data_IF_413594789164
#
_entry.id   IF_413594789164
#
_cell.length_a   1.000
_cell.length_b   1.000
_cell.length_c   1.000
_cell.angle_alpha   90.00
_cell.angle_beta   90.00
_cell.angle_gamma   90.00
#
_symmetry.space_group_name_H-M   'P 1'
#
loop_
_entity.id
_entity.type
_entity.pdbx_description
1 polymer ?
#
# COMPACT_ATOMS: atom_id res chain seq x y z
N UNK A 1 -30.41 -20.83 -18.27
CA UNK A 1 -29.69 -19.84 -17.97
C UNK A 1 -29.75 -19.59 -16.50
N UNK A 2 -28.31 -20.23 -15.69
CA UNK A 2 -28.38 -20.47 -14.49
C UNK A 2 -28.25 -18.31 -13.73
N UNK A 3 -29.09 -18.67 -12.85
CA UNK A 3 -29.40 -17.83 -11.96
C UNK A 3 -28.02 -17.28 -11.41
N UNK A 4 -27.43 -16.61 -11.57
CA UNK A 4 -26.20 -15.84 -10.90
C UNK A 4 -27.00 -15.28 -9.96
N UNK A 5 -26.70 -15.81 -8.32
CA UNK A 5 -27.44 -15.42 -7.39
C UNK A 5 -26.75 -13.73 -7.41
N UNK A 6 -27.24 -12.56 -7.01
CA UNK A 6 -26.89 -11.51 -6.34
C UNK A 6 -25.64 -11.29 -5.91
N UNK A 7 -24.96 -11.97 -5.26
CA UNK A 7 -23.77 -12.04 -5.24
C UNK A 7 -22.69 -12.81 -6.21
N UNK A 8 -23.05 -13.14 -7.37
CA UNK A 8 -22.13 -13.08 -8.20
C UNK A 8 -21.91 -11.66 -9.27
N UNK A 9 -22.71 -10.82 -9.02
CA UNK A 9 -22.58 -9.52 -9.15
C UNK A 9 -21.90 -8.87 -8.80
N UNK A 10 -22.62 -8.48 -7.88
CA UNK A 10 -21.47 -7.90 -6.64
C UNK A 10 -20.57 -7.75 -5.98
N UNK A 11 -19.85 -9.04 -6.28
CA UNK A 11 -19.05 -9.66 -5.91
C UNK A 11 -17.65 -8.54 -5.57
N UNK A 12 -16.88 -8.12 -6.33
CA UNK A 12 -16.00 -6.95 -6.33
C UNK A 12 -16.41 -5.87 -5.22
N UNK A 13 -17.31 -5.33 -5.65
CA UNK A 13 -18.10 -4.16 -4.95
C UNK A 13 -17.95 -4.75 -3.10
N UNK A 14 -18.40 -5.47 -2.95
CA UNK A 14 -18.90 -5.93 -1.13
C UNK A 14 -17.37 -6.51 -0.57
N UNK A 15 -16.57 -6.82 -1.84
CA UNK A 15 -14.98 -7.32 -1.10
C UNK A 15 -14.63 -6.10 -1.16
N UNK A 16 -14.00 -4.91 -2.37
CA UNK A 16 -13.68 -3.93 -1.66
C UNK A 16 -14.47 -3.06 -0.68
N UNK A 17 -15.47 -3.17 -0.54
CA UNK A 17 -16.27 -2.24 0.67
C UNK A 17 -15.63 -2.74 2.13
N UNK A 18 -15.58 -4.47 2.05
CA UNK A 18 -15.65 -4.60 3.16
C UNK A 18 -14.44 -4.62 3.72
N UNK A 19 -12.83 -5.04 2.75
CA UNK A 19 -11.51 -4.31 3.24
C UNK A 19 -11.63 -3.09 3.26
N UNK A 20 -12.17 -1.93 3.22
CA UNK A 20 -11.93 -0.25 3.08
C UNK A 20 -12.72 -0.22 4.32
N UNK A 21 -13.77 -0.97 4.50
CA UNK A 21 -14.13 -1.02 6.48
C UNK A 21 -13.46 -1.11 7.53
N UNK A 22 -12.69 -2.70 7.35
CA UNK A 22 -11.50 -3.30 8.26
C UNK A 22 -10.78 -2.16 8.27
N UNK A 23 -10.10 -1.87 7.18
CA UNK A 23 -9.04 -0.82 7.37
C UNK A 23 -9.20 0.29 8.03
N UNK A 24 -10.34 1.30 7.67
CA UNK A 24 -11.03 2.55 8.44
C UNK A 24 -10.76 1.78 10.12
N UNK A 25 -11.38 0.91 10.49
CA UNK A 25 -11.53 0.08 11.75
C UNK A 25 -10.03 0.52 12.43
N UNK A 26 -9.39 -0.16 12.01
CA UNK A 26 -8.12 -0.86 12.11
C UNK A 26 -7.30 0.85 12.28
N UNK A 27 -6.95 1.46 11.18
CA UNK A 27 -6.89 2.99 11.24
C UNK A 27 -7.44 3.43 12.79
N UNK A 28 -8.12 3.90 12.79
CA UNK A 28 -9.11 4.47 13.52
C UNK A 28 -8.73 3.66 15.26
N UNK A 29 -8.53 2.35 15.47
CA UNK A 29 -7.84 1.89 16.96
C UNK A 29 -6.32 2.04 16.68
N UNK A 30 -5.91 1.63 15.81
CA UNK A 30 -4.30 1.39 16.05
C UNK A 30 -3.53 2.20 15.77
N UNK A 31 -3.97 3.24 14.53
CA UNK A 31 -3.08 4.32 13.88
C UNK A 31 -3.00 5.74 14.87
N UNK A 32 -1.72 6.25 15.05
CA UNK A 32 -1.70 7.56 15.81
C UNK A 32 -0.83 8.71 14.39
N UNK A 33 -0.30 9.41 14.81
CA UNK A 33 0.36 10.32 14.25
C UNK A 33 1.48 10.52 15.04
N UNK A 34 2.58 11.18 14.21
CA UNK A 34 4.38 11.26 15.35
C UNK A 34 3.37 12.91 15.45
N UNK A 35 4.13 13.36 16.72
CA UNK A 35 4.19 14.35 16.99
C UNK A 35 4.89 15.56 15.81
N UNK A 36 5.74 15.09 15.02
CA UNK A 36 6.17 16.46 14.01
C UNK A 36 5.38 16.00 13.00
N UNK A 37 4.03 15.58 13.24
CA UNK A 37 3.01 15.41 12.01
C UNK A 37 1.87 16.84 12.58
N UNK A 38 1.78 16.83 13.58
CA UNK A 38 0.94 18.06 14.81
C UNK A 38 1.09 19.21 14.59
N UNK A 39 0.26 20.21 14.05
CA UNK A 39 0.59 21.94 13.98
C UNK A 39 1.07 22.43 15.10
N UNK A 40 1.17 21.96 16.70
CA UNK A 40 1.14 22.22 17.62
C UNK A 40 2.24 22.37 18.34
N UNK A 41 3.03 21.53 17.92
CA UNK A 41 4.58 21.88 18.82
C UNK A 41 5.40 22.72 17.94
N UNK A 42 6.21 23.52 18.85
CA UNK A 42 6.90 24.77 18.29
C UNK A 42 8.41 24.35 18.06
N UNK A 43 8.85 23.26 17.89
CA UNK A 43 9.68 22.71 17.20
C UNK A 43 9.56 22.21 15.51
N UNK A 44 9.26 22.82 15.51
CA UNK A 44 9.40 22.25 13.94
C UNK A 44 10.78 21.62 13.21
N UNK A 45 11.23 20.62 13.41
CA UNK A 45 11.76 20.30 12.57
C UNK A 45 11.60 20.10 10.42
N UNK A 46 11.44 21.34 10.60
CA UNK A 46 10.73 21.89 9.28
C UNK A 46 12.32 20.82 8.18
N UNK A 47 13.02 20.48 8.30
CA UNK A 47 14.02 20.25 7.49
C UNK A 47 13.95 18.75 7.85
N UNK A 48 13.42 17.75 8.23
CA UNK A 48 13.23 16.47 8.02
C UNK A 48 12.10 16.05 7.22
N UNK A 49 10.61 16.85 7.51
CA UNK A 49 9.41 16.92 6.17
C UNK A 49 10.38 17.19 4.75
N UNK A 50 11.03 18.65 5.09
CA UNK A 50 10.92 18.78 3.92
C UNK A 50 11.79 18.40 2.98
N UNK A 51 13.35 17.92 3.48
CA UNK A 51 13.90 16.81 2.62
C UNK A 51 13.07 15.64 2.19
N UNK A 52 12.49 14.40 3.44
CA UNK A 52 12.01 13.06 2.90
C UNK A 52 10.58 13.62 1.70
N UNK A 53 10.00 14.62 1.88
CA UNK A 53 8.27 15.03 1.31
C UNK A 53 8.72 15.13 -0.09
N UNK A 54 9.57 15.47 -0.60
CA UNK A 54 9.84 15.59 -1.87
C UNK A 54 10.21 14.13 -2.52
N UNK A 55 10.92 12.81 -2.05
CA UNK A 55 11.50 11.70 -2.46
C UNK A 55 10.18 11.09 -2.34
N UNK A 56 9.41 11.24 -1.07
CA UNK A 56 8.27 10.59 -1.21
C UNK A 56 6.85 10.56 -2.61
N UNK A 57 6.80 12.11 -2.46
CA UNK A 57 6.36 12.52 -3.39
C UNK A 57 6.51 11.83 -5.27
N UNK A 58 7.55 11.63 -5.31
CA UNK A 58 8.75 11.20 -6.28
C UNK A 58 8.18 9.59 -6.53
N UNK A 59 8.19 9.24 -5.49
CA UNK A 59 8.18 7.27 -5.53
C UNK A 59 6.44 7.67 -5.83
N UNK A 60 5.67 8.40 -5.03
CA UNK A 60 4.46 8.14 -4.97
C UNK A 60 3.82 8.25 -6.52
N UNK A 61 4.75 9.44 -7.01
CA UNK A 61 4.31 9.75 -8.86
C UNK A 61 4.81 8.67 -9.62
N UNK A 62 5.77 7.95 -9.54
CA UNK A 62 5.75 6.83 -9.98
C UNK A 62 4.91 5.74 -10.23
N UNK A 63 4.65 5.26 -8.66
CA UNK A 63 3.24 4.36 -8.45
C UNK A 63 2.43 4.52 -8.95
N UNK A 64 1.62 5.71 -9.24
CA UNK A 64 0.54 5.78 -10.06
C UNK A 64 0.47 6.21 -11.08
N UNK A 65 1.17 7.32 -11.76
CA UNK A 65 1.47 7.61 -13.16
C UNK A 65 2.29 6.65 -13.47
N UNK A 66 4.11 6.32 -13.15
CA UNK A 66 4.68 5.84 -13.37
C UNK A 66 4.37 4.15 -14.28
N UNK A 67 4.08 3.20 -13.02
CA UNK A 67 3.45 2.15 -13.20
C UNK A 67 1.88 1.76 -14.17
N UNK A 68 1.15 3.21 -13.84
CA UNK A 68 -0.29 3.61 -14.02
C UNK A 68 -0.38 3.74 -16.21
N UNK A 69 0.56 4.37 -16.27
CA UNK A 69 0.45 4.19 -17.76
C UNK A 69 1.74 3.55 -18.67
N UNK A 70 3.00 3.06 -17.91
CA UNK A 70 3.33 2.22 -18.70
C UNK A 70 2.65 0.86 -18.94
N UNK A 71 1.48 0.66 -17.90
CA UNK A 71 0.76 -0.19 -18.39
C UNK A 71 -0.47 -0.45 -19.38
N UNK A 72 -0.85 0.85 -20.34
CA UNK A 72 -1.30 1.52 -21.16
C UNK A 72 -1.45 0.88 -22.43
N UNK A 73 -0.11 0.13 -22.67
CA UNK A 73 0.43 -0.01 -23.87
C UNK A 73 -0.55 -1.05 -24.74
N UNK A 74 -1.23 -2.05 -23.99
CA UNK A 74 -2.82 -2.45 -24.80
C UNK A 74 -3.69 -1.69 -25.17
N UNK A 75 -3.76 -1.82 -26.60
CA UNK A 75 -4.72 -1.08 -27.12
C UNK A 75 -6.10 -1.09 -26.97
N UNK A 76 -6.60 -2.12 -26.09
CA UNK A 76 -8.19 -2.69 -26.00
C UNK A 76 -8.70 -2.47 -24.05
N UNK A 77 -7.27 -2.45 -23.79
CA UNK A 77 -6.68 -2.37 -22.35
C UNK A 77 -6.62 -1.40 -20.93
N UNK A 78 -6.13 -0.08 -22.29
CA UNK A 78 -5.11 0.96 -21.61
C UNK A 78 -6.43 1.56 -20.15
N UNK A 79 -7.98 1.54 -20.66
CA UNK A 79 -8.32 2.43 -19.36
C UNK A 79 -8.73 1.23 -18.17
N UNK A 80 -8.60 -0.26 -18.18
CA UNK A 80 -8.84 -1.08 -17.45
C UNK A 80 -7.48 -0.99 -16.46
N UNK A 81 -6.43 -0.50 -17.21
CA UNK A 81 -4.84 -0.96 -16.64
C UNK A 81 -4.53 0.16 -15.75
N UNK A 82 -5.53 1.68 -16.13
CA UNK A 82 -4.67 2.61 -14.85
C UNK A 82 -5.84 2.67 -13.94
N UNK A 83 -7.19 2.06 -14.19
CA UNK A 83 -8.11 2.09 -13.12
C UNK A 83 -7.65 0.55 -11.95
N UNK A 84 -7.37 -0.37 -12.70
CA UNK A 84 -7.03 -1.39 -11.92
C UNK A 84 -6.03 -0.83 -11.23
N UNK A 85 -4.95 -0.47 -12.10
CA UNK A 85 -3.13 -0.10 -10.43
C UNK A 85 -3.47 1.05 -9.84
N UNK A 86 -5.01 2.20 -10.13
CA UNK A 86 -5.44 3.09 -9.09
C UNK A 86 -5.93 2.50 -7.77
N UNK A 87 -6.58 0.97 -8.03
CA UNK A 87 -7.08 0.62 -7.21
C UNK A 87 -6.31 -0.13 -6.57
N UNK A 88 -5.28 -0.87 -6.63
CA UNK A 88 -4.43 -1.76 -5.91
C UNK A 88 -3.62 -1.38 -5.44
N UNK A 89 -2.84 0.24 -5.79
CA UNK A 89 -1.64 1.18 -5.15
C UNK A 89 -2.63 1.62 -3.74
N UNK A 90 -3.68 2.46 -4.17
CA UNK A 90 -4.31 2.78 -2.80
C UNK A 90 -4.41 1.63 -1.64
N UNK A 91 -4.77 0.49 -2.18
CA UNK A 91 -4.92 -1.01 -1.12
C UNK A 91 -4.10 -1.17 -0.43
N UNK A 92 -2.84 -1.41 -1.55
CA UNK A 92 -1.64 -2.00 -1.10
C UNK A 92 -1.09 -0.57 -0.04
N UNK A 93 -1.07 0.48 -0.19
CA UNK A 93 -0.37 1.51 0.55
C UNK A 93 -1.45 1.44 1.74
N UNK A 94 -2.37 1.30 1.44
CA UNK A 94 -3.49 1.26 3.13
C UNK A 94 -2.93 -0.45 4.01
N UNK A 95 -3.10 -1.16 3.33
CA UNK A 95 -2.61 -2.62 3.47
C UNK A 95 -1.00 -2.29 3.96
N UNK A 96 -0.02 -1.91 3.70
CA UNK A 96 1.21 -2.24 3.69
C UNK A 96 1.79 -1.03 5.01
N UNK A 97 0.67 -0.27 5.51
CA UNK A 97 0.84 0.75 6.08
C UNK A 97 0.57 -0.11 7.67
N UNK A 98 -0.59 -0.90 7.42
CA UNK A 98 -1.25 -1.73 8.23
C UNK A 98 -0.33 -3.00 8.96
N UNK A 99 0.05 -3.42 7.95
CA UNK A 99 1.31 -4.46 8.37
C UNK A 99 2.44 -3.90 8.71
N UNK A 100 3.20 -3.48 8.03
CA UNK A 100 4.59 -2.57 9.02
C UNK A 100 4.14 -1.97 9.61
N UNK A 101 2.87 -1.37 10.70
CA UNK A 101 2.94 -1.11 11.82
C UNK A 101 2.78 -1.88 12.80
N UNK A 102 1.67 -3.14 12.40
CA UNK A 102 1.72 -4.54 13.34
C UNK A 102 2.97 -5.27 13.72
N UNK A 103 3.97 -5.01 13.01
CA UNK A 103 4.94 -5.66 12.94
C UNK A 103 6.32 -4.75 13.45
N UNK A 104 6.08 -3.45 13.81
CA UNK A 104 6.95 -2.84 14.35
C UNK A 104 6.97 -2.91 16.31
N UNK A 105 8.56 -2.88 16.76
CA UNK A 105 8.19 -2.83 18.17
C UNK A 105 7.60 -2.28 18.77
N UNK A 106 7.33 -1.06 18.36
CA UNK A 106 5.99 0.31 19.20
C UNK A 106 5.12 -0.36 19.37
N UNK A 107 4.40 -0.92 18.60
CA UNK A 107 3.02 -1.71 18.54
C UNK A 107 2.87 -2.90 19.80
N UNK A 108 4.14 -3.39 20.08
CA UNK A 108 4.48 -4.55 21.04
C UNK A 108 4.68 -4.05 22.47
N UNK A 109 5.02 -2.78 22.30
CA UNK A 109 5.00 -2.34 23.58
C UNK A 109 3.65 -1.08 23.87
N UNK A 110 3.36 -0.37 22.63
CA UNK A 110 2.25 0.54 22.91
C UNK A 110 0.83 0.49 22.94
N UNK A 111 0.97 -0.71 21.32
CA UNK A 111 -0.93 -1.47 21.15
C UNK A 111 -1.21 -0.18 20.31
N UNK A 112 -0.19 0.88 19.54
CA UNK A 112 -0.54 1.35 18.47
C UNK A 112 0.81 1.97 17.51
N UNK A 113 0.53 2.18 16.47
CA UNK A 113 1.67 2.27 15.45
C UNK A 113 1.92 4.41 15.19
N UNK A 114 2.68 4.84 15.00
CA UNK A 114 3.22 6.26 14.14
C UNK A 114 2.82 5.90 12.80
N UNK A 115 2.13 7.21 12.00
CA UNK A 115 2.36 7.06 10.56
C UNK A 115 3.33 8.58 10.61
N UNK A 116 3.81 8.28 9.84
CA UNK A 116 4.87 8.78 9.41
C UNK A 116 5.29 8.85 7.46
N UNK A 117 6.16 9.85 7.31
CA UNK A 117 6.67 9.96 6.09
C UNK A 117 7.31 8.21 5.71
N UNK A 118 8.16 8.12 6.36
CA UNK A 118 8.87 6.55 6.37
C UNK A 118 8.09 5.51 6.19
N UNK A 119 7.28 5.49 7.00
CA UNK A 119 5.75 4.60 6.62
C UNK A 119 5.53 4.31 5.14
N UNK A 120 4.59 5.71 4.43
CA UNK A 120 4.24 6.25 3.58
C UNK A 120 5.03 5.90 2.46
N UNK A 121 6.51 5.94 2.66
CA UNK A 121 7.22 5.56 1.68
C UNK A 121 7.80 4.13 1.50
N UNK A 122 7.86 3.42 2.48
CA UNK A 122 7.77 2.05 2.40
C UNK A 122 6.59 1.79 2.40
N UNK A 123 5.51 1.67 2.42
CA UNK A 123 3.99 1.36 1.63
C UNK A 123 4.19 1.29 0.40
N UNK A 124 4.64 2.74 -0.06
CA UNK A 124 4.47 2.64 -1.37
C UNK A 124 5.63 1.67 -2.57
N UNK A 125 6.59 1.36 -1.50
CA UNK A 125 8.14 0.11 -2.29
C UNK A 125 7.14 -0.82 -2.33
N UNK A 126 5.88 -1.10 -1.22
CA UNK A 126 5.44 -2.45 -0.83
C UNK A 126 3.93 -2.33 -2.05
N UNK A 127 4.13 -1.37 -2.58
CA UNK A 127 2.93 -1.31 -3.44
C UNK A 127 3.73 -1.33 -5.15
N UNK A 128 4.70 -0.48 -5.45
CA UNK A 128 5.68 -0.84 -6.05
C UNK A 128 6.11 -2.79 -7.07
N UNK A 129 6.23 -3.56 -5.51
CA UNK A 129 6.47 -5.04 -5.69
C UNK A 129 4.96 -5.92 -6.07
N UNK A 130 3.82 -5.04 -5.87
CA UNK A 130 2.03 -5.64 -6.33
C UNK A 130 1.93 -5.33 -7.59
N UNK A 131 2.33 -3.80 -7.72
CA UNK A 131 2.28 -3.49 -9.82
C UNK A 131 2.84 -4.09 -10.56
N UNK A 132 4.52 -4.19 -10.64
CA UNK A 132 5.44 -5.49 -11.09
C UNK A 132 4.54 -6.57 -11.23
N UNK A 133 4.03 -7.19 -10.63
CA UNK A 133 3.70 -8.18 -10.07
C UNK A 133 2.04 -8.60 -11.51
N UNK A 134 1.78 -7.25 -10.90
CA UNK A 134 0.25 -6.84 -11.64
C UNK A 134 0.50 -6.63 -13.40
N UNK A 135 1.62 -5.96 -13.41
CA UNK A 135 2.53 -6.20 -15.09
C UNK A 135 2.36 -7.41 -15.41
N UNK A 136 3.48 -8.60 -15.04
CA UNK A 136 3.07 -9.87 -15.31
C UNK A 136 1.93 -10.49 -15.55
N UNK A 137 0.65 -10.46 -15.03
CA UNK A 137 -0.55 -10.72 -15.07
C UNK A 137 -1.43 -9.96 -15.68
N UNK A 138 -1.20 -8.97 -16.26
CA UNK A 138 -1.83 -7.95 -17.21
C UNK A 138 -3.21 -8.49 -17.90
N UNK A 139 -4.17 -8.20 -17.91
CA UNK A 139 -5.23 -9.04 -18.99
C UNK A 139 -5.75 -10.38 -18.78
N UNK A 140 -4.34 -10.74 -17.92
CA UNK A 140 -5.20 -12.28 -17.79
C UNK A 140 -5.96 -12.19 -15.99
N UNK A 141 -6.24 -11.49 -15.48
CA UNK A 141 -6.99 -11.57 -13.95
C UNK A 141 -8.02 -10.46 -14.11
N UNK A 142 -8.85 -10.77 -13.61
CA UNK A 142 -10.16 -9.72 -12.59
C UNK A 142 -10.04 -9.06 -11.71
N UNK A 143 -10.21 -8.46 -11.60
CA UNK A 143 -10.09 -6.85 -10.85
C UNK A 143 -10.38 -7.42 -9.30
N UNK A 144 -11.49 -8.30 -8.77
CA UNK A 144 -11.03 -8.80 -7.60
C UNK A 144 -9.94 -10.21 -7.07
N UNK A 145 -9.21 -10.81 -8.11
CA UNK A 145 -7.98 -11.63 -8.14
C UNK A 145 -6.70 -10.85 -7.79
N UNK A 146 -6.45 -9.63 -8.69
CA UNK A 146 -6.10 -9.15 -8.22
C UNK A 146 -5.67 -8.49 -7.04
N UNK A 147 -7.14 -8.20 -6.38
CA UNK A 147 -6.95 -7.82 -5.22
C UNK A 147 -6.83 -8.34 -3.90
N UNK A 148 -6.71 -9.91 -4.34
CA UNK A 148 -6.36 -11.04 -3.75
C UNK A 148 -5.10 -11.17 -3.67
N UNK A 149 -4.56 -10.73 -4.59
CA UNK A 149 -3.01 -11.13 -5.20
C UNK A 149 -2.46 -10.07 -4.06
N UNK A 150 -2.53 -8.91 -4.28
CA UNK A 150 -2.23 -7.47 -3.30
C UNK A 150 -2.48 -7.95 -1.92
N UNK A 151 -3.61 -8.58 -1.40
CA UNK A 151 -3.72 -8.97 0.08
C UNK A 151 -2.33 -9.64 0.79
N UNK A 152 -2.03 -10.87 -0.05
CA UNK A 152 -1.34 -11.96 0.01
C UNK A 152 0.37 -11.47 -0.13
N UNK A 153 0.57 -10.99 -1.21
CA UNK A 153 1.69 -10.48 -1.89
C UNK A 153 2.57 -9.65 -0.80
N UNK A 154 1.56 -8.36 -0.28
CA UNK A 154 2.00 -7.58 0.21
C UNK A 154 2.56 -7.61 1.89
N UNK A 155 1.97 -8.51 2.49
CA UNK A 155 2.32 -9.28 4.16
C UNK A 155 3.94 -9.86 3.56
N UNK A 156 3.71 -10.73 2.23
CA UNK A 156 5.09 -11.70 2.11
C UNK A 156 6.15 -10.78 2.24
N UNK A 157 5.69 -9.42 0.89
CA UNK A 157 7.27 -8.60 0.74
C UNK A 157 7.95 -7.84 1.83
N UNK A 158 6.83 -7.42 3.00
CA UNK A 158 7.86 -6.63 4.32
C UNK A 158 7.81 -7.77 4.81
N UNK A 159 7.45 -8.67 5.15
CA UNK A 159 8.02 -9.83 5.71
C UNK A 159 9.93 -10.65 5.57
N UNK A 160 9.57 -10.35 4.01
CA UNK A 160 10.65 -10.51 3.11
C UNK A 160 12.14 -9.56 3.55
N UNK A 161 11.15 -8.20 3.22
CA UNK A 161 12.42 -6.97 3.62
C UNK A 161 12.60 -7.01 5.01
N UNK A 162 11.82 -7.20 6.32
CA UNK A 162 12.25 -7.29 7.60
C UNK A 162 13.12 -8.70 7.78
N UNK A 163 13.14 -9.65 7.08
CA UNK A 163 13.72 -10.53 7.13
C UNK A 163 15.48 -10.56 6.75
N UNK A 164 15.35 -9.96 5.26
CA UNK A 164 16.60 -9.57 4.50
C UNK A 164 17.69 -8.36 5.91
N UNK A 165 16.67 -7.64 6.07
CA UNK A 165 17.35 -6.49 6.93
C UNK A 165 17.42 -6.93 7.92
N UNK A 166 16.96 -7.62 8.72
CA UNK A 166 17.25 -8.44 10.33
C UNK A 166 18.58 -9.50 10.37
N UNK A 167 18.13 -9.86 9.81
CA UNK A 167 19.26 -11.74 9.25
C UNK A 167 20.50 -11.36 8.53
N UNK A 168 20.16 -10.89 7.40
CA UNK A 168 21.46 -10.82 6.34
C UNK A 168 22.08 -9.79 6.26
N UNK A 169 22.02 -8.37 7.56
CA UNK A 169 22.67 -7.24 7.66
C UNK A 169 23.22 -6.33 6.12
N UNK A 170 22.14 -6.74 5.01
CA UNK A 170 22.14 -5.90 4.15
C UNK A 170 21.64 -4.33 4.23
N UNK A 171 22.43 -3.15 4.38
CA UNK A 171 21.99 -1.97 4.41
C UNK A 171 21.50 -1.54 5.43
N UNK A 172 22.08 -1.65 7.06
CA UNK A 172 22.24 -1.26 7.96
C UNK A 172 22.56 0.29 8.21
N UNK A 173 23.30 0.96 6.64
CA UNK A 173 23.77 2.38 6.66
C UNK A 173 22.68 3.02 5.87
N UNK A 174 21.36 3.75 6.51
CA UNK A 174 21.40 5.46 5.99
C UNK A 174 20.80 5.74 7.10
#
# INVERSE_FOLDING_TARGET
MANKGFFADHQFTLLVTLFHIIFITLFGFFGKYTAEALPNDLIQTPELINSKYPLFQDVHVMIFVGFGFLMTFLRRYGFSAVSVNLLLAAFTIEWGILVRGFTSEQFSEYGYFTISIDQLLTADFAAAVVLITMGALLGKLSPTQYLLVAFIETPAALITEHFIVHNLGVCKKF
#
